data_IF_218686916330
#
_entry.id   IF_218686916330
#
_cell.length_a   1.000
_cell.length_b   1.000
_cell.length_c   1.000
_cell.angle_alpha   90.00
_cell.angle_beta   90.00
_cell.angle_gamma   90.00
#
_symmetry.space_group_name_H-M   'P 1'
#
loop_
_entity.id
_entity.type
_entity.pdbx_description
1 polymer ?
#
# COMPACT_ATOMS: atom_id res chain seq x y z
N UNK A 1 55.73 -39.80 -26.66
CA UNK A 1 54.66 -40.76 -26.45
C UNK A 1 54.12 -40.77 -25.95
N UNK A 2 54.40 -41.27 -24.74
CA UNK A 2 53.89 -42.21 -23.07
C UNK A 2 53.12 -40.75 -22.14
N UNK A 3 53.84 -39.37 -22.41
CA UNK A 3 53.07 -38.20 -22.04
C UNK A 3 51.68 -38.09 -22.42
N UNK A 4 51.21 -38.35 -23.77
CA UNK A 4 49.76 -38.44 -24.13
C UNK A 4 49.25 -39.08 -24.37
N UNK A 5 49.85 -40.50 -23.74
CA UNK A 5 48.52 -41.85 -23.11
C UNK A 5 48.42 -41.29 -21.97
N UNK A 6 49.62 -40.74 -20.71
CA UNK A 6 48.83 -40.76 -19.56
C UNK A 6 48.00 -39.60 -19.32
N UNK A 7 48.20 -38.47 -20.09
CA UNK A 7 47.13 -37.21 -20.71
C UNK A 7 45.92 -37.86 -20.62
N UNK A 8 45.51 -38.78 -21.80
CA UNK A 8 44.32 -39.55 -22.32
C UNK A 8 43.61 -40.25 -21.40
N UNK A 9 45.26 -40.94 -20.24
CA UNK A 9 44.38 -41.53 -19.14
C UNK A 9 43.95 -40.55 -17.78
N UNK A 10 44.25 -39.47 -17.66
CA UNK A 10 43.69 -39.14 -16.76
C UNK A 10 42.32 -38.16 -16.95
N UNK A 11 42.42 -37.35 -18.18
CA UNK A 11 41.20 -37.13 -18.65
C UNK A 11 40.23 -38.53 -18.32
N UNK A 12 40.15 -39.38 -18.65
CA UNK A 12 39.34 -40.62 -18.78
C UNK A 12 39.09 -40.63 -17.36
N UNK A 13 39.73 -41.06 -16.43
CA UNK A 13 39.62 -40.80 -15.21
C UNK A 13 38.87 -40.20 -13.90
N UNK A 14 39.07 -39.03 -14.95
CA UNK A 14 38.76 -37.79 -14.16
C UNK A 14 37.10 -37.88 -14.64
N UNK A 15 37.41 -38.17 -16.09
CA UNK A 15 35.50 -37.96 -16.37
C UNK A 15 34.95 -38.93 -15.88
N UNK A 16 35.09 -40.49 -15.32
CA UNK A 16 34.60 -41.54 -14.91
C UNK A 16 34.42 -40.96 -13.72
N UNK A 17 35.18 -40.43 -12.67
CA UNK A 17 34.69 -40.11 -11.46
C UNK A 17 34.17 -38.78 -11.56
N UNK A 18 34.26 -38.18 -12.36
CA UNK A 18 32.64 -36.67 -13.01
C UNK A 18 31.75 -37.32 -12.92
N UNK A 19 31.28 -38.71 -13.57
CA UNK A 19 30.09 -39.29 -13.83
C UNK A 19 29.56 -39.90 -12.49
N UNK A 20 30.30 -40.27 -11.97
CA UNK A 20 30.05 -41.07 -10.75
C UNK A 20 29.61 -39.85 -9.64
N UNK A 21 30.33 -38.97 -9.61
CA UNK A 21 29.96 -38.08 -8.68
C UNK A 21 28.48 -37.64 -8.91
N UNK A 22 28.58 -37.05 -10.30
CA UNK A 22 26.91 -36.90 -10.61
C UNK A 22 26.02 -37.47 -10.46
N UNK A 23 26.09 -38.96 -10.46
CA UNK A 23 24.89 -40.23 -10.16
C UNK A 23 24.43 -40.09 -8.51
N UNK A 24 26.14 -39.77 -8.03
CA UNK A 24 25.45 -39.96 -6.43
C UNK A 24 24.68 -38.54 -6.09
N UNK A 25 25.15 -37.69 -6.15
CA UNK A 25 24.17 -36.16 -6.37
C UNK A 25 22.58 -36.65 -7.13
N UNK A 26 22.35 -36.85 -8.27
CA UNK A 26 21.44 -37.34 -8.51
C UNK A 26 20.49 -37.99 -7.92
N UNK A 27 20.99 -39.44 -7.33
CA UNK A 27 19.74 -40.61 -6.26
C UNK A 27 19.95 -39.92 -4.95
N UNK A 28 20.77 -38.91 -4.65
CA UNK A 28 20.50 -37.85 -3.06
C UNK A 28 18.79 -37.18 -3.40
N UNK A 29 18.99 -36.64 -4.45
CA UNK A 29 18.28 -35.39 -5.32
C UNK A 29 16.89 -36.44 -4.85
N UNK A 30 16.99 -37.03 -5.97
CA UNK A 30 15.80 -38.03 -6.22
C UNK A 30 15.30 -38.42 -5.01
N UNK A 31 16.14 -39.18 -3.61
CA UNK A 31 15.68 -39.76 -2.31
C UNK A 31 15.44 -38.24 -1.77
N UNK A 32 15.36 -37.26 -1.68
CA UNK A 32 15.17 -35.68 -1.24
C UNK A 32 13.66 -35.72 -1.58
N UNK A 33 13.15 -35.25 -3.34
CA UNK A 33 12.40 -35.17 -3.48
C UNK A 33 11.15 -36.29 -2.92
N UNK A 34 11.64 -37.99 -3.16
CA UNK A 34 10.71 -38.74 -2.81
C UNK A 34 10.38 -38.58 -1.32
N UNK A 35 11.11 -38.23 -0.29
CA UNK A 35 10.40 -38.10 0.55
C UNK A 35 9.64 -36.51 1.01
N UNK A 36 9.89 -35.74 -0.03
CA UNK A 36 8.86 -34.41 0.46
C UNK A 36 8.18 -34.30 -0.01
N UNK A 37 7.65 -35.63 -1.37
CA UNK A 37 6.39 -36.43 -1.99
C UNK A 37 5.26 -37.02 -0.83
N UNK A 38 6.17 -38.09 0.31
CA UNK A 38 5.42 -38.35 1.25
C UNK A 38 4.93 -37.42 1.91
N UNK A 39 5.33 -36.59 2.28
CA UNK A 39 4.95 -35.75 3.00
C UNK A 39 3.93 -34.34 1.97
N UNK A 40 3.34 -34.81 1.31
CA UNK A 40 2.34 -34.28 0.84
C UNK A 40 2.69 -32.92 -0.22
N UNK A 41 4.35 -32.83 -0.59
CA UNK A 41 4.74 -31.64 -1.88
C UNK A 41 4.51 -32.06 -2.99
N UNK A 42 4.33 -32.92 -3.57
CA UNK A 42 3.77 -33.72 -4.51
C UNK A 42 3.67 -32.15 -5.84
N UNK A 43 2.27 -31.76 -5.87
CA UNK A 43 1.92 -31.19 -6.29
C UNK A 43 2.63 -29.35 -6.52
N UNK A 44 3.46 -28.83 -5.68
CA UNK A 44 4.15 -28.26 -5.37
C UNK A 44 5.89 -28.43 -6.28
N UNK A 45 6.43 -29.69 -6.29
CA UNK A 45 7.44 -30.29 -6.74
C UNK A 45 7.34 -30.20 -8.32
N UNK A 46 6.02 -31.08 -8.79
CA UNK A 46 5.64 -31.04 -9.69
C UNK A 46 5.40 -29.62 -10.82
N UNK A 47 4.95 -28.54 -10.13
CA UNK A 47 4.15 -26.97 -10.39
C UNK A 47 5.67 -26.76 -10.69
N UNK A 48 6.65 -26.14 -9.72
CA UNK A 48 8.03 -25.65 -9.86
C UNK A 48 9.04 -26.20 -10.31
N UNK A 49 9.14 -27.61 -10.47
CA UNK A 49 10.09 -28.56 -11.09
C UNK A 49 11.17 -28.51 -10.12
N UNK A 50 12.17 -29.24 -10.47
CA UNK A 50 13.42 -29.93 -9.03
C UNK A 50 14.00 -28.63 -8.72
N UNK A 51 14.43 -27.74 -9.96
CA UNK A 51 15.49 -26.70 -10.39
C UNK A 51 15.15 -25.39 -8.97
N UNK A 52 13.81 -24.78 -8.76
CA UNK A 52 13.37 -23.83 -8.03
C UNK A 52 13.69 -24.53 -6.27
N UNK A 53 13.81 -26.30 -6.18
CA UNK A 53 13.82 -26.37 -5.01
C UNK A 53 15.71 -26.55 -4.87
N UNK A 54 16.36 -27.04 -5.33
CA UNK A 54 17.42 -27.05 -5.59
C UNK A 54 18.39 -25.78 -5.58
N UNK A 55 17.50 -24.46 -5.84
CA UNK A 55 18.15 -23.39 -6.17
C UNK A 55 18.59 -22.64 -4.69
N UNK A 56 20.12 -22.15 -4.36
CA UNK A 56 20.33 -21.83 -3.09
C UNK A 56 20.46 -22.91 -2.14
N UNK A 57 20.04 -24.03 -2.30
CA UNK A 57 20.48 -25.29 -1.35
C UNK A 57 21.45 -25.93 -1.73
N UNK A 58 22.53 -25.95 -2.34
CA UNK A 58 23.57 -26.65 -2.95
C UNK A 58 23.95 -27.45 -1.88
N UNK A 59 24.41 -27.47 -0.70
CA UNK A 59 25.42 -28.35 0.13
C UNK A 59 24.11 -29.30 0.89
N UNK A 60 22.79 -29.14 0.49
CA UNK A 60 22.08 -29.99 0.87
C UNK A 60 21.96 -31.69 -0.35
N UNK A 61 21.86 -30.74 -1.60
CA UNK A 61 21.81 -31.49 -3.04
C UNK A 61 22.74 -31.50 -3.92
N UNK A 62 24.06 -31.23 -3.51
CA UNK A 62 25.05 -31.46 -4.35
C UNK A 62 25.92 -32.38 -3.85
N UNK A 63 25.75 -32.67 -2.52
CA UNK A 63 26.79 -33.80 -1.87
C UNK A 63 26.57 -35.01 -2.18
N UNK A 64 27.76 -35.47 -2.33
CA UNK A 64 28.25 -36.91 -2.91
C UNK A 64 27.57 -38.25 -1.87
N UNK A 65 27.58 -38.02 -0.63
CA UNK A 65 27.26 -38.71 0.42
C UNK A 65 25.80 -39.30 0.15
N UNK A 66 25.32 -40.40 0.85
CA UNK A 66 24.04 -40.45 0.76
C UNK A 66 23.31 -40.18 1.59
N UNK A 67 22.25 -39.79 1.49
CA UNK A 67 21.17 -39.17 2.45
C UNK A 67 21.14 -40.31 3.53
N UNK A 68 21.34 -39.55 4.78
CA UNK A 68 21.25 -40.74 6.51
C UNK A 68 19.95 -39.68 7.07
N UNK A 69 19.44 -40.58 8.12
CA UNK A 69 18.21 -40.13 8.11
C UNK A 69 18.83 -38.96 9.33
N UNK A 70 19.59 -39.20 9.91
CA UNK A 70 20.31 -37.81 11.11
C UNK A 70 20.43 -36.83 10.33
N UNK A 71 20.92 -36.81 8.88
CA UNK A 71 21.28 -35.83 7.69
C UNK A 71 20.37 -35.26 7.57
N UNK A 72 19.05 -36.05 6.83
CA UNK A 72 17.69 -35.71 6.94
C UNK A 72 16.87 -34.60 7.70
N UNK A 73 16.74 -35.48 8.89
CA UNK A 73 15.89 -34.43 10.09
C UNK A 73 16.82 -33.19 10.66
N UNK A 74 17.88 -33.02 10.18
CA UNK A 74 18.74 -31.90 10.60
C UNK A 74 18.30 -30.68 9.33
N UNK A 75 18.13 -31.37 8.01
CA UNK A 75 17.73 -30.28 7.08
C UNK A 75 16.07 -30.16 7.23
N UNK A 76 15.60 -31.10 7.46
CA UNK A 76 13.67 -31.14 7.32
C UNK A 76 13.05 -29.89 7.72
N UNK A 77 13.46 -29.70 8.68
CA UNK A 77 12.93 -28.19 9.30
C UNK A 77 13.44 -26.99 7.90
N UNK A 78 13.92 -27.08 7.43
CA UNK A 78 14.65 -25.62 6.69
C UNK A 78 13.93 -25.93 4.99
N UNK A 79 13.72 -27.23 4.92
CA UNK A 79 13.09 -27.48 3.40
C UNK A 79 11.43 -27.47 3.81
N UNK A 80 11.13 -28.19 4.94
CA UNK A 80 9.75 -27.55 5.34
C UNK A 80 9.26 -26.44 4.86
N UNK A 81 9.99 -25.16 5.26
CA UNK A 81 9.68 -24.14 5.65
C UNK A 81 9.62 -23.51 3.75
N UNK A 82 10.80 -24.01 3.34
CA UNK A 82 10.68 -23.95 1.87
C UNK A 82 9.47 -23.88 0.83
N UNK A 83 9.13 -25.65 1.31
CA UNK A 83 8.06 -25.96 0.63
C UNK A 83 6.82 -25.17 0.94
N UNK A 84 6.66 -24.93 1.95
CA UNK A 84 5.17 -23.86 2.88
C UNK A 84 5.70 -22.48 1.78
N UNK A 85 6.56 -21.97 1.51
CA UNK A 85 6.72 -20.47 1.26
C UNK A 85 6.33 -20.65 -0.68
N UNK A 86 6.73 -22.14 -0.76
CA UNK A 86 6.67 -22.27 -2.50
C UNK A 86 4.98 -22.50 -2.50
N UNK A 87 4.15 -23.41 -1.98
CA UNK A 87 2.69 -23.55 -1.84
C UNK A 87 1.76 -22.11 -1.79
N UNK A 88 2.60 -21.55 -1.11
CA UNK A 88 1.69 -20.20 -0.57
C UNK A 88 1.91 -19.09 -2.23
N UNK A 89 3.67 -19.38 -2.83
CA UNK A 89 3.62 -18.73 -4.05
C UNK A 89 2.78 -19.35 -4.88
N UNK A 90 2.26 -20.81 -5.28
CA UNK A 90 1.52 -21.42 -5.97
C UNK A 90 0.11 -21.03 -5.63
N UNK A 91 -0.32 -20.97 -4.37
CA UNK A 91 -1.66 -21.07 -4.28
C UNK A 91 -1.96 -19.51 -4.35
N UNK A 92 -1.47 -18.29 -4.10
CA UNK A 92 -1.01 -16.89 -4.78
C UNK A 92 -1.56 -17.01 -6.08
N UNK A 93 -0.81 -17.65 -7.27
CA UNK A 93 -0.50 -17.66 -8.31
C UNK A 93 -1.89 -18.34 -9.12
N UNK A 94 -1.80 -19.62 -8.66
CA UNK A 94 -2.80 -20.94 -9.51
C UNK A 94 -4.84 -20.46 -8.59
N UNK A 95 -4.48 -20.11 -7.68
CA UNK A 95 -5.97 -20.09 -6.85
C UNK A 95 -6.51 -18.22 -6.35
N UNK A 96 -6.09 -17.70 -5.95
CA UNK A 96 -5.86 -16.23 -5.27
C UNK A 96 -5.96 -15.34 -6.25
N UNK A 97 -5.19 -15.30 -6.96
CA UNK A 97 -5.05 -14.08 -8.31
C UNK A 97 -6.24 -14.32 -9.79
N UNK A 98 -6.30 -15.37 -10.14
CA UNK A 98 -7.64 -15.53 -10.80
C UNK A 98 -8.68 -15.41 -9.87
N UNK A 99 -9.18 -15.51 -8.99
CA UNK A 99 -10.30 -14.85 -7.86
C UNK A 99 -10.30 -13.20 -7.95
N UNK A 100 -9.19 -12.71 -7.53
CA UNK A 100 -8.60 -11.50 -7.72
C UNK A 100 -9.14 -10.63 -9.23
N UNK A 101 -8.74 -11.33 -10.00
CA UNK A 101 -9.02 -10.79 -11.60
C UNK A 101 -10.43 -10.67 -11.63
N UNK A 102 -11.60 -11.83 -11.24
CA UNK A 102 -12.58 -12.07 -10.94
C UNK A 102 -13.60 -10.97 -10.28
N UNK A 103 -13.29 -10.77 -9.32
CA UNK A 103 -13.55 -9.26 -8.28
C UNK A 103 -13.21 -8.13 -9.31
N UNK A 104 -11.78 -8.10 -9.66
CA UNK A 104 -11.24 -6.62 -10.59
C UNK A 104 -13.16 -6.30 -11.86
N UNK A 105 -13.08 -7.46 -12.28
CA UNK A 105 -14.02 -7.62 -13.46
C UNK A 105 -15.73 -7.17 -12.83
N UNK A 106 -15.89 -7.91 -11.40
CA UNK A 106 -17.57 -7.66 -10.24
C UNK A 106 -17.21 -6.23 -10.06
N UNK A 107 -15.92 -5.31 -10.00
CA UNK A 107 -16.01 -4.06 -9.18
C UNK A 107 -16.38 -2.90 -10.03
N UNK A 108 -15.47 -3.45 -11.42
CA UNK A 108 -15.86 -2.37 -12.14
C UNK A 108 -17.70 -2.37 -12.53
N UNK A 109 -18.01 -3.73 -13.09
CA UNK A 109 -19.50 -3.83 -13.35
C UNK A 109 -20.13 -3.39 -12.27
N UNK A 110 -19.79 -3.49 -11.32
CA UNK A 110 -20.55 -2.80 -9.70
C UNK A 110 -20.41 -1.06 -9.98
N UNK A 111 -19.36 -0.73 -10.28
CA UNK A 111 -19.09 0.68 -10.20
C UNK A 111 -19.58 1.74 -11.49
N UNK A 112 -19.66 0.80 -12.54
CA UNK A 112 -20.45 1.15 -13.92
C UNK A 112 -22.18 1.31 -13.92
N UNK A 113 -22.17 0.36 -13.15
CA UNK A 113 -23.74 0.04 -12.66
C UNK A 113 -23.87 1.55 -11.97
N UNK A 114 -24.99 2.70 -12.30
CA UNK A 114 -25.40 3.42 -11.17
C UNK A 114 -25.99 3.04 -10.37
N UNK A 115 -25.92 3.59 -9.37
CA UNK A 115 -26.26 2.93 -7.64
C UNK A 115 -28.07 3.50 -8.07
N UNK A 116 -28.65 2.33 -7.17
CA UNK A 116 -29.95 3.15 -6.91
C UNK A 116 -29.99 4.81 -6.60
N UNK A 117 -31.17 5.50 -6.86
CA UNK A 117 -31.49 6.77 -7.31
C UNK A 117 -31.62 7.19 -5.09
N UNK A 118 -30.78 7.65 -4.68
CA UNK A 118 -30.47 8.01 -3.64
C UNK A 118 -29.19 7.51 -3.09
N UNK A 119 -28.18 6.60 -3.62
CA UNK A 119 -27.07 6.69 -2.77
C UNK A 119 -25.82 7.97 -2.95
N UNK A 120 -25.18 7.72 -2.08
CA UNK A 120 -24.46 8.99 -2.56
C UNK A 120 -23.27 8.41 -2.20
N UNK A 121 -22.44 8.25 -4.39
CA UNK A 121 -21.72 7.52 -4.69
C UNK A 121 -20.82 8.85 -5.33
N UNK A 122 -19.90 9.47 -3.98
CA UNK A 122 -18.90 10.24 -4.29
C UNK A 122 -17.68 9.99 -4.08
N UNK A 123 -17.70 8.38 -3.43
CA UNK A 123 -16.43 7.70 -2.43
C UNK A 123 -16.12 6.25 -2.66
N UNK A 124 -15.73 5.94 -3.32
CA UNK A 124 -15.72 4.55 -3.06
C UNK A 124 -14.11 4.38 -2.38
N UNK A 125 -13.77 2.92 -1.67
CA UNK A 125 -12.37 2.18 -1.85
C UNK A 125 -11.89 1.96 -2.76
N UNK A 126 -10.37 1.50 -2.93
CA UNK A 126 -9.66 1.31 -3.97
C UNK A 126 -10.31 -0.61 -4.31
N UNK A 127 -9.82 -1.18 -5.31
CA UNK A 127 -10.30 -2.27 -5.45
C UNK A 127 -9.31 -3.23 -4.22
N UNK A 128 -7.85 -2.44 -3.93
CA UNK A 128 -6.58 -2.94 -2.83
C UNK A 128 -7.63 -3.06 -1.85
N UNK A 129 -8.24 -1.91 -1.67
CA UNK A 129 -8.88 -1.64 0.02
C UNK A 129 -10.03 -3.34 -0.07
N UNK A 130 -11.40 -2.95 -0.88
CA UNK A 130 -11.83 -4.38 -1.11
C UNK A 130 -11.48 -5.32 -1.21
N UNK A 131 -10.35 -5.42 -1.75
CA UNK A 131 -10.09 -7.34 -1.37
C UNK A 131 -9.28 -7.44 -0.20
N UNK A 132 -9.27 -6.25 0.83
CA UNK A 132 -8.41 -6.67 2.16
C UNK A 132 -9.85 -6.62 2.98
N UNK A 133 -10.91 -6.31 2.26
CA UNK A 133 -12.10 -6.38 3.33
C UNK A 133 -12.44 -7.85 3.95
N UNK A 134 -12.61 -8.39 4.58
CA UNK A 134 -12.88 -9.47 5.44
C UNK A 134 -13.80 -10.43 4.51
N UNK A 135 -15.16 -9.73 4.29
CA UNK A 135 -16.10 -10.50 3.14
C UNK A 135 -15.38 -11.37 1.71
N UNK A 136 -14.65 -10.27 1.24
CA UNK A 136 -14.03 -10.35 0.06
C UNK A 136 -12.56 -11.30 0.16
N UNK A 137 -11.81 -10.67 1.19
CA UNK A 137 -10.69 -11.59 1.79
C UNK A 137 -10.63 -13.33 1.83
N UNK A 138 -11.81 -13.49 2.38
CA UNK A 138 -12.21 -14.82 2.80
C UNK A 138 -12.41 -15.91 1.91
N UNK A 139 -13.37 -14.91 0.87
CA UNK A 139 -13.59 -15.20 -0.51
C UNK A 139 -13.01 -16.13 -1.44
N UNK A 140 -11.61 -14.96 -1.59
CA UNK A 140 -10.03 -15.25 -2.27
C UNK A 140 -9.39 -15.93 -1.67
N UNK A 141 -9.63 -16.31 -0.68
CA UNK A 141 -8.61 -17.36 0.55
C UNK A 141 -9.08 -18.80 0.46
N UNK A 142 -10.23 -18.86 -0.28
CA UNK A 142 -11.32 -20.30 -0.24
C UNK A 142 -10.11 -21.41 -0.34
N UNK A 143 -10.30 -22.57 -0.04
CA UNK A 143 -9.72 -23.82 -0.14
C UNK A 143 -9.49 -24.15 -1.82
N UNK A 144 -8.61 -24.68 -2.41
CA UNK A 144 -8.10 -24.71 -4.08
C UNK A 144 -9.57 -25.29 -4.67
N UNK A 145 -9.90 -26.45 -3.71
CA UNK A 145 -11.22 -27.30 -4.52
C UNK A 145 -12.67 -26.73 -4.21
N UNK A 146 -12.59 -24.96 -4.06
CA UNK A 146 -13.75 -24.22 -3.78
C UNK A 146 -14.23 -23.57 -5.32
N UNK A 147 -14.97 -23.65 -6.02
CA UNK A 147 -15.33 -22.62 -7.44
C UNK A 147 -15.43 -21.91 -6.93
N UNK A 148 -15.16 -20.57 -7.21
CA UNK A 148 -15.39 -19.34 -6.92
C UNK A 148 -15.74 -18.47 -8.33
N UNK A 149 -17.23 -18.02 -8.38
CA UNK A 149 -17.93 -17.33 -9.19
C UNK A 149 -18.62 -15.84 -8.81
N UNK A 150 -19.12 -15.43 -9.38
CA UNK A 150 -20.05 -14.04 -9.53
C UNK A 150 -20.79 -14.26 -8.33
N UNK A 151 -21.63 -15.47 -8.23
CA UNK A 151 -22.64 -15.55 -7.45
C UNK A 151 -21.78 -15.58 -5.66
N UNK A 152 -20.49 -16.17 -5.89
CA UNK A 152 -20.07 -15.99 -4.34
C UNK A 152 -19.86 -15.63 -4.02
N UNK A 153 -19.57 -13.75 -4.40
CA UNK A 153 -19.07 -12.72 -4.35
C UNK A 153 -19.96 -11.64 -3.91
N UNK A 154 -21.74 -11.97 -4.54
CA UNK A 154 -22.68 -11.49 -4.02
C UNK A 154 -22.85 -10.39 -2.89
N UNK A 155 -22.83 -11.75 -1.65
CA UNK A 155 -23.21 -11.18 -0.34
C UNK A 155 -21.92 -10.14 0.07
N UNK A 156 -20.75 -10.14 -0.48
CA UNK A 156 -19.48 -9.65 -0.23
C UNK A 156 -20.06 -8.07 -0.58
N UNK A 157 -20.72 -8.23 -2.21
CA UNK A 157 -20.82 -6.68 -2.62
C UNK A 157 -22.33 -6.23 -1.75
N UNK A 158 -23.32 -7.04 -1.39
CA UNK A 158 -24.30 -6.68 -1.00
C UNK A 158 -23.79 -6.04 0.38
N UNK A 159 -22.61 -6.70 0.75
CA UNK A 159 -22.16 -5.83 2.32
C UNK A 159 -21.41 -4.32 1.91
N UNK A 160 -20.94 -3.90 0.62
CA UNK A 160 -19.89 -3.28 0.26
C UNK A 160 -20.26 -1.69 0.83
N UNK A 161 -21.66 -1.39 0.60
CA UNK A 161 -21.79 -0.04 1.07
C UNK A 161 -21.07 0.65 2.35
N UNK A 162 -21.95 -0.79 3.41
CA UNK A 162 -21.75 -0.35 4.97
C UNK A 162 -19.87 -0.73 5.28
N UNK A 163 -19.20 -1.54 4.66
CA UNK A 163 -17.82 -1.17 4.84
C UNK A 163 -17.22 -0.21 4.00
N UNK A 164 -17.83 0.15 2.83
CA UNK A 164 -17.22 1.97 2.77
C UNK A 164 -17.36 2.66 3.25
N UNK A 165 -18.92 2.78 3.99
CA UNK A 165 -18.87 3.85 5.40
C UNK A 165 -18.19 3.49 6.54
N UNK A 166 -17.52 2.59 6.49
CA UNK A 166 -17.12 2.40 7.59
C UNK A 166 -15.36 2.40 7.27
N UNK A 167 -14.96 2.12 6.10
CA UNK A 167 -13.77 2.46 5.52
C UNK A 167 -13.20 4.22 5.76
N UNK A 168 -14.57 5.19 5.03
CA UNK A 168 -14.48 6.63 4.84
C UNK A 168 -14.48 7.13 6.13
N UNK A 169 -15.43 6.48 7.40
CA UNK A 169 -15.33 7.01 8.59
C UNK A 169 -13.54 6.76 9.30
N UNK A 170 -13.22 5.89 9.22
CA UNK A 170 -11.87 5.80 9.52
C UNK A 170 -10.78 6.43 9.33
N UNK A 171 -10.80 6.67 7.54
CA UNK A 171 -10.18 7.74 6.88
C UNK A 171 -10.57 8.98 7.22
N UNK A 172 -11.41 9.24 7.18
CA UNK A 172 -11.60 10.59 8.10
C UNK A 172 -11.27 11.09 9.31
N UNK A 173 -11.27 9.77 10.46
CA UNK A 173 -10.63 9.88 11.69
C UNK A 173 -9.32 9.99 11.71
N UNK A 174 -8.84 9.51 10.41
CA UNK A 174 -7.17 9.68 10.30
C UNK A 174 -6.78 10.63 10.03
N UNK A 175 -7.69 11.47 9.21
CA UNK A 175 -7.15 12.79 8.41
C UNK A 175 -8.10 14.26 9.72
N UNK A 176 -8.55 13.92 10.17
CA UNK A 176 -8.82 14.50 11.58
C UNK A 176 -8.19 14.91 12.59
N UNK A 177 -7.41 13.92 13.06
CA UNK A 177 -6.36 13.50 14.10
C UNK A 177 -4.95 14.00 13.22
N UNK A 178 -4.47 14.50 11.91
CA UNK A 178 -3.92 15.57 11.53
C UNK A 178 -4.13 16.97 11.80
N UNK A 179 -5.20 17.22 12.01
CA UNK A 179 -5.94 18.66 11.90
C UNK A 179 -5.91 19.47 13.86
N UNK A 180 -3.94 19.48 14.09
CA UNK A 180 -3.87 19.97 15.00
C UNK A 180 -3.54 21.71 14.90
N UNK A 181 -4.42 22.31 15.27
CA UNK A 181 -4.10 23.88 15.24
C UNK A 181 -3.55 24.75 16.11
N UNK A 182 -2.56 24.99 16.37
CA UNK A 182 -2.35 25.66 17.48
C UNK A 182 -2.90 27.24 17.71
N UNK A 183 -3.55 26.68 19.04
CA UNK A 183 -3.68 28.34 19.75
C UNK A 183 -2.37 29.30 20.03
N UNK A 184 -2.81 30.34 18.92
CA UNK A 184 -1.98 31.58 19.41
C UNK A 184 -2.24 32.42 20.52
N UNK A 185 -2.32 31.97 21.93
CA UNK A 185 -2.17 32.53 22.82
C UNK A 185 -1.24 34.19 22.62
N UNK A 186 -2.09 35.11 22.89
CA UNK A 186 -1.35 36.22 23.20
C UNK A 186 -1.26 36.22 24.67
N UNK A 187 0.27 36.11 25.30
CA UNK A 187 0.13 36.68 26.78
C UNK A 187 -0.93 35.80 28.06
N UNK A 188 -0.67 34.74 28.41
CA UNK A 188 -1.21 34.05 29.06
C UNK A 188 -0.46 34.30 30.85
N UNK A 189 -0.47 35.56 31.41
CA UNK A 189 -0.17 35.34 32.65
C UNK A 189 -0.72 34.25 33.88
N UNK A 190 0.52 33.78 34.47
CA UNK A 190 -0.27 32.66 35.24
C UNK A 190 -1.63 32.40 35.64
N UNK A 191 -2.34 31.39 35.18
CA UNK A 191 -3.73 30.94 36.36
C UNK A 191 -3.20 29.48 36.19
N UNK A 192 -2.61 28.47 37.17
CA UNK A 192 -2.89 27.26 37.30
C UNK A 192 -4.26 27.00 37.75
N UNK A 193 -4.94 26.61 37.10
CA UNK A 193 -5.64 25.12 37.82
C UNK A 193 -6.18 24.14 37.17
N UNK A 194 -6.14 22.99 37.15
CA UNK A 194 -7.07 21.94 37.00
C UNK A 194 -7.33 21.03 35.57
N UNK A 195 -6.47 20.04 36.04
CA UNK A 195 -6.65 18.85 34.99
C UNK A 195 -7.65 18.80 34.10
N UNK A 196 -7.89 18.79 33.21
CA UNK A 196 -8.63 18.21 31.87
C UNK A 196 -7.90 17.99 30.69
N UNK A 197 -7.12 16.81 31.14
CA UNK A 197 -7.15 15.85 29.84
C UNK A 197 -8.34 15.30 29.26
N UNK A 198 -9.31 16.88 28.61
CA UNK A 198 -10.01 16.15 28.10
C UNK A 198 -10.28 15.98 26.82
N UNK A 199 -9.75 14.18 26.46
CA UNK A 199 -10.40 13.61 25.18
C UNK A 199 -10.59 14.43 23.97
N UNK A 200 -9.43 14.37 23.21
CA UNK A 200 -8.90 14.98 21.93
C UNK A 200 -9.61 13.81 21.31
N UNK A 201 -11.02 13.53 21.14
CA UNK A 201 -11.88 12.99 20.14
C UNK A 201 -11.94 13.74 18.80
N UNK A 202 -11.26 12.69 18.01
CA UNK A 202 -10.75 13.27 16.53
C UNK A 202 -11.78 13.66 15.81
N UNK A 203 -12.53 15.09 16.12
CA UNK A 203 -13.95 15.25 15.39
C UNK A 203 -13.43 15.79 14.07
N UNK A 204 -14.65 14.93 13.14
CA UNK A 204 -14.16 14.81 11.89
C UNK A 204 -14.89 16.05 11.19
N UNK A 205 -15.96 17.01 12.02
CA UNK A 205 -15.74 18.20 11.82
C UNK A 205 -14.66 19.38 11.58
N UNK A 206 -13.84 18.64 11.69
CA UNK A 206 -12.37 19.45 11.99
C UNK A 206 -11.63 19.85 10.30
N UNK A 207 -11.82 18.18 9.73
CA UNK A 207 -11.65 18.64 8.06
C UNK A 207 -12.22 20.13 7.70
N UNK A 208 -13.68 20.38 7.80
CA UNK A 208 -14.27 21.30 7.36
C UNK A 208 -13.86 22.63 7.52
N UNK A 209 -12.98 22.98 8.54
CA UNK A 209 -12.26 24.21 8.63
C UNK A 209 -11.09 24.32 7.08
N UNK A 210 -11.13 25.95 7.42
CA UNK A 210 -10.66 26.44 6.22
C UNK A 210 -9.04 26.15 6.23
N UNK A 211 -8.53 25.96 7.60
CA UNK A 211 -7.55 25.89 7.90
C UNK A 211 -6.63 24.21 7.54
N UNK A 212 -7.83 23.34 7.61
CA UNK A 212 -7.75 21.77 7.17
C UNK A 212 -7.01 21.96 5.87
N UNK A 213 -5.77 22.10 5.80
CA UNK A 213 -5.51 22.05 3.84
C UNK A 213 -4.38 20.90 3.99
N UNK A 214 -4.00 20.10 3.23
CA UNK A 214 -2.65 18.89 3.50
C UNK A 214 -1.52 19.12 2.48
N UNK A 215 -0.83 19.01 2.78
CA UNK A 215 0.50 19.50 1.63
C UNK A 215 0.76 17.74 1.46
N UNK A 216 0.77 17.45 0.44
CA UNK A 216 1.66 16.40 -0.66
C UNK A 216 2.73 16.19 -0.50
N UNK A 217 3.62 14.77 0.58
CA UNK A 217 4.81 14.62 0.72
C UNK A 217 5.22 14.08 0.05
N UNK A 218 4.66 12.92 -0.38
CA UNK A 218 5.04 11.90 -2.03
C UNK A 218 4.34 11.75 -3.45
N UNK A 219 5.57 11.25 -3.96
CA UNK A 219 4.73 11.57 -5.50
C UNK A 219 5.11 11.80 -5.53
N UNK A 220 4.51 12.33 -7.73
CA UNK A 220 4.86 12.90 -8.61
C UNK A 220 4.00 14.05 -7.98
N UNK A 221 3.23 14.23 -7.21
CA UNK A 221 2.13 15.12 -6.58
C UNK A 221 2.66 16.06 -5.47
N UNK A 222 3.87 15.87 -5.06
CA UNK A 222 4.51 16.40 -3.90
C UNK A 222 4.83 17.95 -4.33
N UNK A 223 4.18 18.57 -2.97
CA UNK A 223 3.56 19.71 -2.58
C UNK A 223 2.70 20.51 -2.78
N UNK A 224 1.92 19.76 -3.90
CA UNK A 224 0.45 19.72 -3.98
C UNK A 224 -0.80 20.17 -2.37
N UNK A 225 -1.23 21.04 -2.55
CA UNK A 225 -2.36 21.06 -1.45
C UNK A 225 -3.73 20.35 -1.90
N UNK A 226 -4.32 20.10 -0.84
CA UNK A 226 -5.37 19.19 -1.37
C UNK A 226 -6.25 19.84 0.50
N UNK A 227 -7.83 19.92 0.41
CA UNK A 227 -8.51 20.22 1.19
C UNK A 227 -9.69 18.95 1.04
N UNK A 228 -10.32 18.51 2.00
CA UNK A 228 -11.75 17.66 2.04
C UNK A 228 -12.49 18.00 1.11
N UNK A 229 -13.25 17.37 0.34
CA UNK A 229 -13.01 15.93 0.88
C UNK A 229 -11.97 15.46 -0.63
N UNK A 230 -11.30 16.25 -1.33
CA UNK A 230 -10.45 15.45 -2.70
C UNK A 230 -9.61 14.67 -2.31
N UNK A 231 -8.61 15.31 -1.29
CA UNK A 231 -7.89 14.42 -0.57
C UNK A 231 -8.32 13.17 -0.47
N UNK A 232 -9.45 12.61 -0.06
CA UNK A 232 -9.72 11.25 0.13
C UNK A 232 -9.65 10.34 -1.49
N UNK A 233 -10.13 11.00 -2.50
CA UNK A 233 -9.99 10.80 -3.56
C UNK A 233 -8.45 10.55 -4.14
N UNK A 234 -7.48 11.30 -3.68
CA UNK A 234 -7.01 11.99 -4.40
C UNK A 234 -5.83 10.12 -4.55
N UNK A 235 -4.91 10.60 -6.22
CA UNK A 235 -4.45 9.12 -6.32
C UNK A 235 -3.03 9.03 -5.77
N UNK A 236 -2.93 10.07 -4.85
CA UNK A 236 -1.41 9.61 -3.70
C UNK A 236 -1.49 8.77 -2.65
N UNK A 237 -2.99 8.47 -2.54
CA UNK A 237 -3.44 7.01 -1.38
C UNK A 237 -3.72 6.04 -2.38
N UNK A 238 -3.50 6.30 -3.85
CA UNK A 238 -3.81 4.66 -4.48
C UNK A 238 -2.50 4.45 -4.81
N UNK A 239 -1.61 3.38 -4.17
CA UNK A 239 -0.79 2.84 -4.79
C UNK A 239 -0.55 2.50 -6.30
N UNK A 240 -0.01 3.32 -7.26
CA UNK A 240 0.03 3.31 -8.84
C UNK A 240 -0.44 2.37 -8.74
N UNK A 241 -1.81 2.75 -9.54
CA UNK A 241 -2.32 1.89 -11.09
C UNK A 241 -0.58 1.82 -12.15
N UNK A 242 -0.43 0.62 -12.72
CA UNK A 242 0.01 0.51 -13.78
C UNK A 242 -1.36 -0.08 -14.61
N UNK A 243 -1.37 0.62 -15.70
CA UNK A 243 -2.71 0.96 -16.47
C UNK A 243 -3.15 -0.43 -16.53
N UNK A 244 -3.85 -0.66 -18.16
CA UNK A 244 -4.74 -2.00 -18.89
C UNK A 244 -3.72 -2.94 -18.49
N UNK A 245 -2.62 -3.00 -19.09
CA UNK A 245 -1.35 -4.08 -19.05
C UNK A 245 -0.49 -4.65 -17.79
N UNK A 246 -1.55 -3.42 -17.00
CA UNK A 246 -0.79 -4.58 -15.38
C UNK A 246 -1.12 -6.07 -15.19
N UNK A 247 -1.17 -6.85 -15.93
CA UNK A 247 -1.10 -8.08 -15.67
C UNK A 247 -0.16 -8.85 -14.75
N UNK A 248 0.03 -8.63 -13.84
CA UNK A 248 1.54 -8.95 -12.98
C UNK A 248 1.18 -7.67 -11.22
N UNK A 249 0.18 -8.70 -10.72
CA UNK A 249 0.40 -8.68 -9.13
C UNK A 249 1.32 -8.81 -8.45
N UNK A 250 2.70 -8.44 -8.65
CA UNK A 250 3.58 -8.72 -8.09
C UNK A 250 4.25 -7.74 -7.13
N UNK A 251 3.16 -6.52 -6.64
CA UNK A 251 3.65 -5.72 -5.80
C UNK A 251 2.50 -5.90 -5.06
N UNK A 252 3.04 -5.22 -3.48
CA UNK A 252 1.90 -5.26 -2.66
C UNK A 252 1.11 -4.45 -2.55
N UNK A 253 -0.27 -4.72 -2.50
CA UNK A 253 -1.66 -4.14 -3.14
C UNK A 253 -1.75 -3.21 -1.85
N UNK A 254 -1.93 -1.83 -2.18
CA UNK A 254 -1.68 -0.64 -1.35
C UNK A 254 -2.74 -0.29 -0.62
N UNK A 255 -3.16 -0.81 0.85
CA UNK A 255 -4.28 0.01 1.64
C UNK A 255 -4.24 1.58 1.25
N UNK A 256 -5.36 2.21 2.13
CA UNK A 256 -5.77 3.92 2.14
C UNK A 256 -4.44 3.66 3.61
N UNK A 257 -3.83 4.77 3.39
CA UNK A 257 -3.14 4.97 4.45
C UNK A 257 -2.28 6.37 4.40
N UNK A 258 -1.87 6.68 5.78
CA UNK A 258 -1.65 7.88 5.89
C UNK A 258 -0.06 7.97 5.90
N UNK A 259 0.65 6.54 5.84
CA UNK A 259 2.03 6.05 5.72
C UNK A 259 1.97 5.67 4.56
N UNK A 260 3.24 5.76 3.84
CA UNK A 260 3.97 4.93 2.92
C UNK A 260 4.56 3.35 3.03
N UNK A 261 4.89 3.08 2.09
CA UNK A 261 5.69 1.14 2.50
C UNK A 261 6.67 1.52 3.68
N UNK A 262 7.38 2.24 3.38
CA UNK A 262 8.74 3.29 4.42
C UNK A 262 8.33 3.76 5.63
N UNK A 263 6.80 3.62 5.89
CA UNK A 263 6.59 4.61 7.51
C UNK A 263 6.76 5.89 6.92
N UNK A 264 7.03 6.73 6.27
CA UNK A 264 6.43 8.19 5.92
C UNK A 264 5.23 8.56 5.74
N UNK A 265 5.16 9.78 6.61
CA UNK A 265 4.06 10.80 6.30
C UNK A 265 3.86 10.71 4.83
N UNK A 266 3.09 10.60 3.88
CA UNK A 266 1.92 10.76 2.62
C UNK A 266 1.60 12.19 2.69
N UNK A 267 0.70 12.62 3.52
CA UNK A 267 0.19 14.36 3.85
C UNK A 267 1.14 14.40 5.15
N UNK A 268 0.68 15.98 5.52
CA UNK A 268 0.96 16.63 6.14
C UNK A 268 -0.07 17.96 5.99
N UNK A 269 -0.28 18.46 7.67
CA UNK A 269 -1.28 19.71 6.84
C UNK A 269 -0.54 20.75 6.98
N UNK A 270 -0.75 21.65 6.24
CA UNK A 270 -0.59 22.64 5.72
C UNK A 270 -1.05 24.26 7.06
N UNK A 271 0.58 24.28 7.44
CA UNK A 271 0.67 25.53 8.15
C UNK A 271 0.01 26.87 7.54
N UNK A 272 0.59 26.96 6.55
CA UNK A 272 0.02 28.26 5.89
C UNK A 272 -1.42 29.05 5.96
N UNK A 273 -2.54 27.66 5.62
CA UNK A 273 -3.59 27.81 5.62
C UNK A 273 -4.36 28.66 6.68
N UNK A 274 -3.95 28.78 8.06
CA UNK A 274 -4.30 29.02 9.22
C UNK A 274 -3.94 30.01 9.44
N UNK A 275 -2.83 30.58 8.94
CA UNK A 275 -2.30 32.14 8.61
C UNK A 275 -3.41 33.11 7.38
N UNK A 276 -3.26 32.76 6.41
CA UNK A 276 -4.55 33.02 5.48
C UNK A 276 -5.50 33.26 6.43
N UNK A 277 -6.22 32.50 7.27
CA UNK A 277 -7.64 32.42 7.95
C UNK A 277 -7.23 33.60 9.06
N UNK A 278 -6.25 33.82 9.54
CA UNK A 278 -6.22 34.67 10.93
C UNK A 278 -5.59 36.64 9.93
N UNK A 279 -5.37 36.19 8.69
CA UNK A 279 -4.89 37.45 8.06
C UNK A 279 -6.64 38.22 7.87
N UNK A 280 -7.73 36.82 7.13
CA UNK A 280 -8.80 37.43 6.94
C UNK A 280 -9.45 37.88 8.21
N UNK A 281 -9.00 37.35 9.60
CA UNK A 281 -9.76 38.04 10.43
C UNK A 281 -10.88 36.89 10.99
N UNK A 282 -10.66 35.70 10.45
CA UNK A 282 -11.51 34.81 11.26
C UNK A 282 -10.60 33.82 12.39
N UNK A 283 -10.94 33.22 13.08
CA UNK A 283 -10.39 32.31 13.77
C UNK A 283 -9.83 30.83 12.95
N UNK A 284 -8.78 30.39 13.18
CA UNK A 284 -8.28 29.23 12.14
C UNK A 284 -9.38 27.90 13.03
N UNK A 285 -9.72 27.76 14.53
CA UNK A 285 -9.93 26.35 15.26
C UNK A 285 -11.23 26.51 14.54
N UNK A 286 -11.91 27.36 14.26
CA UNK A 286 -13.64 27.08 14.05
C UNK A 286 -14.05 28.03 12.47
N UNK A 287 -13.23 28.79 11.77
CA UNK A 287 -13.62 29.17 10.55
C UNK A 287 -13.69 27.90 9.64
N UNK A 288 -14.55 27.97 9.02
CA UNK A 288 -14.98 26.55 7.75
C UNK A 288 -14.59 27.34 6.92
N UNK A 289 -14.61 26.35 5.48
CA UNK A 289 -14.18 26.69 4.21
C UNK A 289 -15.66 28.04 3.61
N UNK A 290 -16.78 27.46 4.33
CA UNK A 290 -18.23 28.15 4.01
C UNK A 290 -17.66 29.42 4.38
N UNK A 291 -17.66 30.10 5.27
CA UNK A 291 -17.12 31.28 6.22
C UNK A 291 -16.18 32.01 5.33
N UNK A 292 -15.09 31.31 4.87
CA UNK A 292 -14.03 31.86 3.93
C UNK A 292 -14.46 32.37 2.39
N UNK A 293 -15.29 31.49 1.93
CA UNK A 293 -16.29 31.53 1.07
C UNK A 293 -16.99 32.72 0.84
N UNK A 294 -18.09 32.72 1.69
CA UNK A 294 -18.80 34.09 2.24
C UNK A 294 -17.84 35.07 2.31
N UNK A 295 -17.15 35.23 3.49
CA UNK A 295 -16.26 36.46 3.65
C UNK A 295 -15.38 37.08 1.68
N UNK A 296 -15.19 36.29 1.21
CA UNK A 296 -14.82 36.36 0.02
C UNK A 296 -13.41 37.71 -0.37
N UNK A 297 -12.38 37.44 0.73
CA UNK A 297 -11.27 38.30 0.86
C UNK A 297 -10.55 38.41 -0.17
N UNK A 298 -10.15 39.83 -0.47
CA UNK A 298 -9.02 39.82 -1.37
C UNK A 298 -7.69 40.18 -0.64
N UNK A 299 -6.58 39.54 -0.81
CA UNK A 299 -5.74 39.34 -0.70
C UNK A 299 -4.25 39.69 -1.65
N UNK A 300 -3.25 40.67 -1.23
CA UNK A 300 -2.19 40.76 -1.88
C UNK A 300 -1.30 40.74 -1.71
N UNK A 301 0.20 39.86 -2.19
CA UNK A 301 1.25 39.54 -2.21
C UNK A 301 2.30 40.65 -2.28
N UNK A 302 2.47 41.01 -1.29
CA UNK A 302 4.35 42.53 -1.27
C UNK A 302 5.34 41.92 -1.80
N UNK A 303 5.29 40.52 -2.54
CA UNK A 303 6.82 40.23 -2.73
C UNK A 303 6.67 39.10 -3.64
N UNK A 304 5.18 38.58 -4.28
CA UNK A 304 5.16 38.38 -5.57
C UNK A 304 5.50 39.32 -6.88
N UNK A 305 6.50 39.37 -7.77
CA UNK A 305 6.78 40.27 -8.72
C UNK A 305 5.81 40.16 -9.77
N UNK A 306 5.16 40.94 -9.95
CA UNK A 306 3.63 40.77 -10.95
C UNK A 306 4.43 42.32 -12.23
N UNK A 307 6.03 42.47 -11.84
CA UNK A 307 5.69 43.58 -12.50
C UNK A 307 5.68 44.81 -12.42
N UNK A 308 6.51 46.22 -12.57
CA UNK A 308 6.58 47.40 -11.75
C UNK A 308 4.61 47.96 -12.51
N UNK A 309 3.88 47.53 -12.45
CA UNK A 309 2.63 48.16 -12.60
C UNK A 309 1.43 47.39 -11.92
N UNK A 310 1.80 46.62 -11.52
CA UNK A 310 1.13 45.22 -11.47
C UNK A 310 0.54 44.75 -10.35
N UNK A 311 -0.35 44.79 -9.40
CA UNK A 311 -0.21 44.03 -7.90
C UNK A 311 -1.65 42.93 -8.13
N UNK A 312 -0.76 41.77 -7.67
CA UNK A 312 -1.25 40.54 -7.93
C UNK A 312 -2.51 40.40 -6.48
N UNK A 313 -3.62 40.24 -7.20
CA UNK A 313 -5.13 40.29 -6.59
C UNK A 313 -5.20 38.84 -6.41
N UNK A 314 -5.44 38.29 -4.97
CA UNK A 314 -5.48 36.63 -4.77
C UNK A 314 -7.07 36.38 -3.95
N UNK A 315 -7.64 35.48 -4.33
CA UNK A 315 -8.70 34.82 -3.31
C UNK A 315 -8.22 34.21 -2.61
N UNK A 316 -8.54 34.13 -1.24
CA UNK A 316 -7.93 33.41 0.28
C UNK A 316 -7.84 32.09 -0.65
N UNK A 317 -8.42 31.00 -1.39
CA UNK A 317 -7.41 29.17 -1.73
C UNK A 317 -6.18 30.05 -2.62
N UNK A 318 -6.23 31.19 -3.79
CA UNK A 318 -4.94 31.24 -4.29
C UNK A 318 -3.76 31.77 -3.20
N UNK A 319 -4.33 32.61 -2.53
CA UNK A 319 -2.94 32.83 -1.76
C UNK A 319 -2.83 32.14 -0.35
N UNK A 320 -3.74 30.81 -0.24
CA UNK A 320 -2.78 29.91 0.58
C UNK A 320 -1.82 29.16 0.01
N UNK A 321 -1.89 28.92 -1.92
CA UNK A 321 -0.96 28.55 -2.24
C UNK A 321 0.26 28.96 -2.53
N UNK A 322 0.68 30.55 -1.82
CA UNK A 322 1.46 31.43 -2.19
C UNK A 322 2.63 31.01 -1.41
N UNK A 323 4.21 31.12 -2.39
CA UNK A 323 5.38 30.23 -1.78
C UNK A 323 5.91 31.61 -0.02
N UNK A 324 6.25 30.79 0.85
CA UNK A 324 6.52 31.00 2.16
C UNK A 324 6.83 32.23 2.60
N UNK A 325 7.42 33.36 1.85
CA UNK A 325 7.62 34.18 1.75
C UNK A 325 6.88 35.17 3.06
N UNK A 326 5.55 34.35 3.40
CA UNK A 326 4.57 34.58 4.38
C UNK A 326 4.26 36.12 5.28
N UNK A 327 5.10 37.13 5.76
CA UNK A 327 5.43 38.17 5.86
C UNK A 327 4.62 39.37 4.76
N UNK A 328 3.94 38.61 3.39
CA UNK A 328 3.92 39.28 2.24
C UNK A 328 2.35 39.59 2.22
N UNK A 329 1.35 38.91 2.78
CA UNK A 329 0.10 38.84 2.41
C UNK A 329 -0.80 40.13 2.98
N UNK A 330 -1.19 41.11 2.97
CA UNK A 330 -1.83 42.51 3.33
C UNK A 330 -3.55 42.32 2.49
N UNK A 331 -4.46 42.61 3.39
CA UNK A 331 -5.97 42.30 3.17
C UNK A 331 -5.99 43.48 2.38
N UNK A 332 -6.71 43.67 1.10
CA UNK A 332 -6.81 44.83 0.10
C UNK A 332 -7.89 45.45 0.81
#
# INVERSE_FOLDING_TARGET
>A
QHARECEAWLDRVDAARQCELMKAQAARQESIMSRLKDIGYETEIDYFGHGAITLGQDAIFKSPKQLTEREWQNFRPKLIKLMNDLRQERMETEVYHPRRNLLTILYYDYVENPAPTGAVVDLLPSLDDVAKFVPFDTIIKLPENVKVDKATFKPAFDQLPTLTEEWKARAEAQLASLVNIPANSPTAEESTDGHQEQEYKTDVRRLKLASAVFEVKSGSRRGGLLVYPDLLAHPVFAHHLAGPTAMFYSKPMGVWSLLDNRGNRIVELFCGASRVVRLCGLDPQTATVDDMDRRNPRLICTQCNHGSKTMGVYTWKNAVSCPPSSRCLLRS
#
